data_IF_643380014191
#
_entry.id   IF_643380014191
#
_cell.length_a   1.000
_cell.length_b   1.000
_cell.length_c   1.000
_cell.angle_alpha   90.00
_cell.angle_beta   90.00
_cell.angle_gamma   90.00
#
_symmetry.space_group_name_H-M   'P 1'
#
loop_
_entity.id
_entity.type
_entity.pdbx_description
1 polymer ?
#
# COMPACT_ATOMS: atom_id res chain seq x y z
N UNK A 1 7.88 2.18 -16.42
CA UNK A 1 6.95 2.23 -16.35
C UNK A 1 6.18 2.01 -15.68
N UNK A 2 6.08 2.05 -16.13
CA UNK A 2 5.32 2.26 -15.72
C UNK A 2 5.00 1.68 -14.45
N UNK A 3 4.97 1.39 -13.75
CA UNK A 3 4.41 0.32 -13.03
C UNK A 3 2.71 0.31 -12.90
N UNK A 4 2.47 1.40 -12.86
CA UNK A 4 0.70 1.91 -12.70
C UNK A 4 0.24 1.22 -13.74
N UNK A 5 0.96 0.31 -14.85
CA UNK A 5 0.27 -0.30 -16.02
C UNK A 5 0.29 -1.57 -15.63
N UNK A 6 0.97 -2.18 -14.64
CA UNK A 6 0.99 -3.62 -14.28
C UNK A 6 0.84 -4.08 -13.36
N UNK A 7 0.31 -2.73 -12.63
CA UNK A 7 -0.30 -2.97 -11.24
C UNK A 7 -1.82 -2.91 -11.13
N UNK A 8 -2.70 -3.67 -11.02
CA UNK A 8 -4.45 -3.13 -11.04
C UNK A 8 -4.34 -2.62 -9.87
N UNK A 9 -4.94 -1.33 -9.68
CA UNK A 9 -5.61 -0.66 -8.42
C UNK A 9 -5.92 -1.59 -7.82
N UNK A 10 -5.67 -1.44 -6.22
CA UNK A 10 -6.34 -2.14 -5.36
C UNK A 10 -7.32 -1.74 -4.91
N UNK A 11 -8.41 -2.83 -4.78
CA UNK A 11 -9.92 -2.49 -3.54
C UNK A 11 -10.40 -3.43 -3.16
N UNK A 12 -10.93 -2.84 -1.39
CA UNK A 12 -11.09 -3.55 -0.75
C UNK A 12 -11.88 -4.79 -0.97
N UNK A 13 -13.18 -4.57 -2.08
CA UNK A 13 -13.90 -5.48 -2.44
C UNK A 13 -12.93 -6.60 -3.43
N UNK A 14 -12.18 -6.27 -3.77
CA UNK A 14 -11.11 -7.29 -4.55
C UNK A 14 -11.07 -8.42 -3.81
N UNK A 15 -11.44 -9.72 -4.67
CA UNK A 15 -11.59 -10.82 -3.86
C UNK A 15 -10.18 -11.34 -3.59
N UNK A 16 -9.80 -12.18 -2.37
CA UNK A 16 -8.79 -12.83 -1.78
C UNK A 16 -8.18 -14.19 -2.94
N UNK A 17 -6.76 -14.11 -3.08
CA UNK A 17 -6.20 -15.43 -4.13
C UNK A 17 -5.56 -15.67 -2.83
N UNK A 18 -5.13 -17.20 -3.22
CA UNK A 18 -5.10 -18.40 -1.91
C UNK A 18 -3.59 -18.86 -2.61
N UNK A 19 -2.44 -18.36 -1.83
CA UNK A 19 -1.05 -19.42 -2.50
C UNK A 19 -0.58 -19.90 -0.96
N UNK A 20 0.04 -21.04 -1.37
CA UNK A 20 0.83 -21.69 -0.64
C UNK A 20 1.84 -21.67 0.34
N UNK A 21 2.13 -21.38 1.43
CA UNK A 21 3.34 -20.52 1.77
C UNK A 21 3.50 -21.51 3.11
N UNK A 22 4.73 -22.20 3.25
CA UNK A 22 5.37 -23.24 4.19
C UNK A 22 4.38 -24.45 4.23
N UNK A 23 3.54 -24.61 3.25
CA UNK A 23 2.86 -25.84 3.32
C UNK A 23 1.78 -25.58 3.51
N UNK A 24 0.74 -24.62 3.89
CA UNK A 24 -0.36 -23.99 4.91
C UNK A 24 -0.98 -22.75 3.85
N UNK A 25 -2.04 -22.62 3.06
CA UNK A 25 -2.60 -22.06 2.67
C UNK A 25 -3.12 -20.43 2.93
N UNK A 26 -2.71 -19.84 2.50
CA UNK A 26 -2.56 -18.36 3.23
C UNK A 26 -3.94 -17.41 2.08
N UNK A 27 -4.82 -16.90 2.56
CA UNK A 27 -5.56 -16.33 1.54
C UNK A 27 -5.07 -15.01 1.67
N UNK A 28 -4.59 -13.99 0.57
CA UNK A 28 -4.30 -12.47 0.44
C UNK A 28 -4.63 -11.56 -0.43
N UNK A 29 -4.38 -10.30 -0.30
CA UNK A 29 -4.82 -9.63 -1.31
C UNK A 29 -4.19 -8.30 -1.28
N UNK A 30 -3.42 -8.08 -2.42
CA UNK A 30 -3.30 -6.33 -2.74
C UNK A 30 -4.06 -5.05 -1.63
N UNK A 31 -3.72 -4.15 -1.09
CA UNK A 31 -4.68 -3.72 -0.24
C UNK A 31 -3.62 -1.87 -0.33
N UNK A 32 -4.72 -1.02 -0.23
CA UNK A 32 -3.64 0.25 -0.40
C UNK A 32 -3.58 0.42 1.34
N UNK A 33 -2.41 0.57 1.94
CA UNK A 33 -2.63 0.58 3.16
C UNK A 33 -2.31 2.21 4.13
N UNK A 34 -1.66 2.58 3.33
CA UNK A 34 -1.34 4.42 3.24
C UNK A 34 -1.58 5.42 1.92
N UNK A 35 -2.03 6.35 1.93
CA UNK A 35 -1.83 7.69 0.85
C UNK A 35 -0.95 8.52 0.61
N UNK A 36 0.07 9.03 0.16
CA UNK A 36 0.67 9.93 0.16
C UNK A 36 0.34 11.41 -0.72
N UNK A 37 -0.36 12.22 -0.06
CA UNK A 37 -0.67 13.64 -0.99
C UNK A 37 0.43 14.84 -1.81
N UNK A 38 1.20 14.54 -2.75
CA UNK A 38 2.18 15.38 -2.72
C UNK A 38 1.48 17.12 -3.37
N UNK A 39 0.61 17.11 -4.04
CA UNK A 39 0.10 18.15 -4.14
C UNK A 39 0.71 18.40 -6.23
N UNK A 40 0.77 19.65 -6.94
CA UNK A 40 1.38 19.78 -7.88
C UNK A 40 2.03 20.45 -7.59
N UNK A 41 3.83 19.26 -7.38
CA UNK A 41 5.18 19.94 -7.44
C UNK A 41 5.69 18.96 -8.41
N UNK A 42 7.37 19.80 -9.06
CA UNK A 42 8.03 19.25 -9.78
C UNK A 42 8.66 18.33 -9.45
N UNK A 43 9.14 16.85 -10.04
CA UNK A 43 9.49 16.32 -9.55
C UNK A 43 9.25 15.44 -8.34
N UNK A 44 8.29 14.95 -7.94
CA UNK A 44 7.32 14.60 -7.10
C UNK A 44 8.34 13.51 -6.31
N UNK A 45 9.03 12.79 -7.03
CA UNK A 45 9.56 11.59 -6.60
C UNK A 45 10.87 11.82 -5.51
N UNK A 46 11.17 12.95 -5.94
CA UNK A 46 12.48 13.33 -5.40
C UNK A 46 11.99 14.05 -3.85
N UNK A 47 10.37 14.22 -3.77
CA UNK A 47 10.35 14.64 -2.36
C UNK A 47 9.27 13.80 -1.95
N UNK A 48 9.08 12.54 -1.90
CA UNK A 48 7.91 11.75 -1.80
C UNK A 48 8.98 10.95 -0.92
N UNK A 49 10.39 10.66 -0.76
CA UNK A 49 11.06 9.47 0.07
C UNK A 49 11.01 10.17 1.13
N UNK A 50 10.63 10.76 1.92
CA UNK A 50 10.71 11.46 3.38
C UNK A 50 9.51 10.95 3.45
N UNK A 51 8.35 11.39 3.30
CA UNK A 51 7.34 10.50 3.82
C UNK A 51 7.15 9.57 3.84
N UNK A 52 7.62 8.65 2.50
CA UNK A 52 7.40 7.34 2.84
C UNK A 52 8.29 6.52 3.93
N UNK A 53 9.51 6.87 4.35
CA UNK A 53 10.78 7.26 5.51
C UNK A 53 9.84 6.86 6.12
N UNK A 54 9.25 8.22 6.61
CA UNK A 54 8.66 8.58 7.82
C UNK A 54 7.56 7.40 7.88
N UNK A 55 6.63 7.08 6.98
CA UNK A 55 5.45 5.84 7.31
C UNK A 55 6.03 4.60 7.44
N UNK A 56 7.21 4.56 7.17
CA UNK A 56 7.94 2.90 7.15
C UNK A 56 8.23 2.58 8.70
N UNK A 57 8.14 3.84 9.44
CA UNK A 57 8.90 3.66 10.88
C UNK A 57 8.39 4.35 11.72
N UNK A 58 6.71 4.35 11.17
CA UNK A 58 5.39 4.32 12.33
C UNK A 58 5.11 3.13 12.93
N UNK A 59 4.28 2.75 13.68
CA UNK A 59 4.00 1.84 14.24
C UNK A 59 3.06 0.80 13.09
N UNK A 60 2.48 1.42 12.12
CA UNK A 60 1.68 0.89 11.32
C UNK A 60 2.27 0.37 9.51
N UNK A 61 3.41 1.42 10.01
CA UNK A 61 4.74 0.94 8.68
C UNK A 61 5.25 -0.11 8.30
N UNK A 62 5.67 -0.38 10.43
CA UNK A 62 6.44 -1.09 10.79
C UNK A 62 5.70 -2.69 10.66
N UNK A 63 4.71 -2.19 11.07
CA UNK A 63 3.58 -3.90 10.96
C UNK A 63 3.58 -4.04 9.51
N UNK A 64 3.14 -3.30 8.80
CA UNK A 64 2.58 -3.50 7.09
C UNK A 64 4.42 -4.50 6.72
N UNK A 65 5.71 -3.61 6.58
CA UNK A 65 6.66 -3.87 6.49
C UNK A 65 7.31 -4.96 6.95
N UNK A 66 6.84 -5.29 7.86
CA UNK A 66 6.66 -6.98 9.00
C UNK A 66 6.16 -7.93 8.41
N UNK A 67 4.89 -7.56 7.80
CA UNK A 67 4.28 -8.66 7.76
C UNK A 67 3.22 -8.48 6.52
N UNK A 68 4.00 -8.01 5.51
CA UNK A 68 3.54 -8.09 4.13
C UNK A 68 3.99 -9.24 3.83
N UNK A 69 3.14 -10.21 2.98
CA UNK A 69 3.24 -11.37 1.68
C UNK A 69 4.53 -11.27 1.39
N UNK A 70 4.61 -9.94 -0.15
CA UNK A 70 5.64 -9.64 -0.36
C UNK A 70 6.29 -8.55 0.19
N UNK A 71 7.61 -7.64 -0.59
CA UNK A 71 7.96 -6.10 0.00
C UNK A 71 6.72 -5.36 -0.79
N UNK A 72 6.10 -4.48 0.09
CA UNK A 72 5.01 -3.58 -0.21
C UNK A 72 6.10 -2.51 -1.28
N UNK A 73 4.82 -1.93 -2.22
CA UNK A 73 5.62 -0.97 -3.49
C UNK A 73 4.95 0.40 -3.20
N UNK A 74 5.00 1.53 -3.74
CA UNK A 74 4.73 2.27 -4.37
C UNK A 74 4.15 2.68 -5.65
N UNK A 75 2.67 3.17 -5.51
CA UNK A 75 1.98 3.51 -6.86
C UNK A 75 1.89 4.97 -7.15
N UNK A 76 2.51 5.90 -8.42
CA UNK A 76 2.51 7.02 -8.41
C UNK A 76 0.78 7.10 -9.01
N UNK A 77 0.19 8.16 -8.51
CA UNK A 77 -1.01 8.68 -9.62
C UNK A 77 -1.53 9.98 -9.66
N UNK A 78 -2.37 10.40 -10.42
CA UNK A 78 -2.82 11.59 -10.57
C UNK A 78 -4.00 11.58 -9.24
N UNK A 79 -4.21 12.46 -8.18
CA UNK A 79 -4.87 12.56 -7.60
C UNK A 79 -6.10 14.27 -8.19
N UNK A 80 -6.97 13.64 -8.89
CA UNK A 80 -7.95 14.19 -9.33
C UNK A 80 -8.86 15.53 -8.79
N UNK A 81 -8.46 15.56 -7.47
CA UNK A 81 -9.24 16.28 -6.21
C UNK A 81 -8.51 17.24 -6.10
N UNK A 82 -7.40 16.90 -6.45
CA UNK A 82 -6.16 17.96 -6.21
C UNK A 82 -5.69 18.94 -7.31
N UNK A 83 -5.41 17.65 -8.40
CA UNK A 83 -4.75 18.33 -9.75
C UNK A 83 -3.46 17.77 -9.37
N UNK A 84 -3.24 16.86 -8.63
CA UNK A 84 -1.26 16.83 -8.14
C UNK A 84 -1.44 15.26 -8.06
N UNK A 85 -0.10 15.18 -7.42
CA UNK A 85 0.76 13.80 -7.31
C UNK A 85 0.17 13.07 -6.33
N UNK A 86 -0.23 11.98 -6.20
CA UNK A 86 -0.48 10.95 -5.28
C UNK A 86 0.00 9.67 -5.25
N UNK A 87 0.55 9.55 -4.02
CA UNK A 87 1.21 7.95 -4.22
C UNK A 87 0.36 7.12 -2.97
N UNK A 88 0.31 5.73 -3.45
CA UNK A 88 -0.42 4.97 -3.10
C UNK A 88 0.30 3.97 -2.40
N UNK A 89 0.81 3.19 -1.19
CA UNK A 89 1.38 2.34 -0.85
C UNK A 89 0.50 0.96 -0.87
N UNK A 90 1.07 0.23 -1.55
CA UNK A 90 0.32 -0.77 -1.92
C UNK A 90 1.32 -2.50 -1.00
N UNK A 91 0.25 -2.60 -0.26
CA UNK A 91 1.03 -3.94 0.43
C UNK A 91 0.36 -5.20 -0.04
N UNK A 92 0.72 -6.10 0.15
CA UNK A 92 0.01 -7.82 -0.27
C UNK A 92 0.07 -8.19 0.88
N UNK A 93 -1.36 -8.04 1.83
CA UNK A 93 -1.87 -8.71 3.14
C UNK A 93 -2.18 -10.38 2.93
N UNK A 94 -2.55 -11.14 4.45
CA UNK A 94 -2.95 -12.13 4.21
C UNK A 94 -4.27 -11.33 4.95
N UNK A 95 -5.34 -12.54 4.70
CA UNK A 95 -6.42 -12.13 5.09
C UNK A 95 -6.47 -11.95 6.96
N UNK A 96 -6.03 -12.33 7.53
CA UNK A 96 -5.23 -11.96 9.16
C UNK A 96 -4.96 -10.98 9.51
N UNK A 97 -3.52 -10.57 8.58
CA UNK A 97 -3.10 -9.38 9.11
C UNK A 97 -3.45 -8.05 8.43
N UNK A 98 -4.76 -8.02 7.46
CA UNK A 98 -6.07 -7.26 7.08
C UNK A 98 -6.52 -6.98 7.90
N UNK A 99 -7.07 -7.77 8.61
CA UNK A 99 -8.19 -7.51 9.43
C UNK A 99 -7.32 -7.10 10.50
N UNK A 100 -5.67 -7.48 11.44
CA UNK A 100 -5.36 -6.71 12.52
C UNK A 100 -5.03 -5.58 12.34
N UNK A 101 -4.76 -5.15 10.85
CA UNK A 101 -4.35 -3.52 10.56
C UNK A 101 -5.48 -2.82 10.46
N UNK A 102 -6.97 -3.13 9.88
CA UNK A 102 -8.06 -2.44 9.76
C UNK A 102 -8.29 -2.46 11.34
N UNK A 103 -8.42 -3.07 12.50
CA UNK A 103 -8.68 -3.10 13.83
C UNK A 103 -8.00 -1.93 14.56
N UNK A 104 -6.58 -1.92 14.49
CA UNK A 104 -5.80 -1.47 14.91
C UNK A 104 -5.61 0.20 14.49
N UNK A 105 -5.83 0.34 13.46
CA UNK A 105 -5.53 1.72 12.74
C UNK A 105 -6.00 2.01 11.64
N UNK A 106 -7.43 1.63 11.93
CA UNK A 106 -9.04 2.11 11.14
C UNK A 106 -9.04 1.99 9.73
N UNK A 107 -7.52 1.51 9.02
CA UNK A 107 -7.72 1.05 7.38
C UNK A 107 -8.11 2.20 6.39
N UNK A 108 -8.26 3.69 6.85
CA UNK A 108 -8.46 4.33 5.54
C UNK A 108 -7.31 5.53 6.17
N UNK A 109 -6.65 5.25 5.35
CA UNK A 109 -5.65 6.74 4.84
C UNK A 109 -5.72 7.83 3.99
#
# INVERSE_FOLDING_TARGET
MDGNKDYPKPRHWQPYQVKFIDGKAVAFRDVIVHTIRMGDVDDPDLYVAQPIYEWQESDAGKFIMEHAVEKPYWHRTTDYASYGHRYDIVARLSEQNECFWRLKWGGNQ
#
